data_IF_470208333362
#
_entry.id   IF_470208333362
#
_cell.length_a   1.000
_cell.length_b   1.000
_cell.length_c   1.000
_cell.angle_alpha   90.00
_cell.angle_beta   90.00
_cell.angle_gamma   90.00
#
_symmetry.space_group_name_H-M   'P 1'
#
loop_
_entity.id
_entity.type
_entity.pdbx_description
1 polymer ?
#
# COMPACT_ATOMS: atom_id res chain seq x y z
N UNK A 1 -11.86 2.99 6.39
CA UNK A 1 -10.04 2.84 6.18
C UNK A 1 -9.72 1.85 7.20
N UNK A 2 -8.81 1.11 7.16
CA UNK A 2 -8.43 0.56 7.63
C UNK A 2 -8.87 -0.51 8.62
N UNK A 3 -10.05 -1.24 7.77
CA UNK A 3 -10.79 -2.08 8.58
C UNK A 3 -10.66 -3.19 9.30
N UNK A 4 -9.01 -3.67 8.79
CA UNK A 4 -8.60 -4.59 9.59
C UNK A 4 -7.90 -4.24 11.10
N UNK A 5 -8.18 -3.17 11.39
CA UNK A 5 -7.48 -2.49 12.57
C UNK A 5 -8.58 -2.50 13.63
N UNK A 6 -10.01 -2.58 13.30
CA UNK A 6 -10.67 -2.56 13.85
C UNK A 6 -11.22 -3.19 15.60
N UNK A 7 -11.26 -2.82 16.78
CA UNK A 7 -11.34 -3.67 17.95
C UNK A 7 -12.54 -4.47 17.83
N UNK A 8 -12.28 -5.78 18.09
CA UNK A 8 -13.65 -6.53 17.76
C UNK A 8 -14.94 -6.06 18.68
N UNK A 9 -15.06 -5.27 19.38
CA UNK A 9 -16.05 -4.63 20.05
C UNK A 9 -16.88 -4.09 18.92
N UNK A 10 -16.36 -3.68 17.94
CA UNK A 10 -16.79 -2.48 16.85
C UNK A 10 -16.85 -3.41 16.01
N UNK A 11 -16.29 -4.36 15.62
CA UNK A 11 -16.95 -5.39 14.79
C UNK A 11 -17.92 -5.56 14.70
N UNK A 12 -18.14 -6.11 16.03
CA UNK A 12 -20.03 -6.63 16.25
C UNK A 12 -20.98 -5.57 16.14
N UNK A 13 -20.63 -4.40 16.34
CA UNK A 13 -21.50 -3.14 15.85
C UNK A 13 -21.67 -2.68 15.09
N UNK A 14 -20.55 -2.46 13.69
CA UNK A 14 -20.79 -2.81 12.24
C UNK A 14 -21.56 -3.92 12.02
N UNK A 15 -21.30 -5.07 12.33
CA UNK A 15 -22.34 -6.23 11.41
C UNK A 15 -23.32 -5.77 11.57
N UNK A 16 -23.96 -5.41 13.05
CA UNK A 16 -25.12 -5.17 13.20
C UNK A 16 -26.37 -3.92 12.08
N UNK A 17 -24.83 -2.86 12.08
CA UNK A 17 -25.26 -1.77 11.29
C UNK A 17 -25.53 -2.23 9.67
N UNK A 18 -24.54 -3.06 9.33
CA UNK A 18 -24.72 -3.79 7.97
C UNK A 18 -25.87 -4.53 7.46
N UNK A 19 -26.73 -5.55 9.07
CA UNK A 19 -27.35 -6.47 8.67
C UNK A 19 -28.63 -5.67 8.80
N UNK A 20 -29.12 -5.15 10.18
CA UNK A 20 -30.32 -4.42 10.32
C UNK A 20 -30.48 -3.39 9.61
N UNK A 21 -29.33 -2.52 9.08
CA UNK A 21 -29.98 -0.73 8.38
C UNK A 21 -30.17 -0.14 9.43
N UNK A 22 -29.72 -0.23 10.50
CA UNK A 22 -30.62 0.44 12.04
C UNK A 22 -29.00 1.39 12.52
N UNK A 23 -29.11 2.24 12.79
CA UNK A 23 -27.93 2.89 13.53
C UNK A 23 -28.84 3.55 15.30
N UNK A 24 -28.39 3.50 16.46
CA UNK A 24 -28.50 4.26 17.52
C UNK A 24 -27.68 5.37 17.68
N UNK A 25 -27.82 6.77 17.58
CA UNK A 25 -26.91 7.46 18.17
C UNK A 25 -26.92 7.87 19.39
N UNK A 26 -25.93 8.38 19.64
CA UNK A 26 -25.07 8.49 20.94
C UNK A 26 -26.14 9.17 21.67
N UNK A 27 -26.56 8.41 22.57
CA UNK A 27 -27.91 9.30 23.57
C UNK A 27 -28.59 9.69 22.98
N UNK A 28 -29.41 8.58 21.93
CA UNK A 28 -30.58 8.28 21.84
C UNK A 28 -31.21 7.15 21.84
N UNK A 29 -32.64 6.90 22.45
CA UNK A 29 -32.80 5.84 22.60
C UNK A 29 -33.57 4.97 22.00
N UNK A 30 -33.78 5.73 20.27
CA UNK A 30 -34.86 5.29 19.50
C UNK A 30 -33.35 5.35 18.45
N UNK A 31 -34.20 3.94 17.51
CA UNK A 31 -32.49 3.68 16.20
C UNK A 31 -33.67 4.49 15.22
N UNK A 32 -32.21 4.88 14.22
CA UNK A 32 -32.68 5.29 12.78
C UNK A 32 -32.34 4.45 12.00
N UNK A 33 -32.93 4.40 10.57
CA UNK A 33 -32.83 3.49 9.37
C UNK A 33 -32.28 4.42 8.37
N UNK A 34 -31.20 3.09 8.31
CA UNK A 34 -29.66 3.80 6.94
C UNK A 34 -29.94 3.49 5.74
N UNK A 35 -29.99 4.27 4.65
CA UNK A 35 -29.48 3.60 3.50
C UNK A 35 -27.93 3.85 3.20
N UNK A 36 -27.34 2.76 3.11
CA UNK A 36 -25.72 3.45 2.77
C UNK A 36 -24.84 2.38 1.74
N UNK A 37 -23.97 2.66 0.92
CA UNK A 37 -22.87 1.78 0.23
C UNK A 37 -22.05 1.53 1.01
N UNK A 38 -21.45 0.42 1.37
CA UNK A 38 -20.10 0.63 2.36
C UNK A 38 -18.49 0.51 1.02
N UNK A 39 -17.78 0.79 1.79
CA UNK A 39 -16.50 0.88 1.14
C UNK A 39 -15.72 0.70 2.32
N UNK A 40 -14.65 -0.66 2.26
CA UNK A 40 -13.60 -0.57 3.14
C UNK A 40 -12.62 -0.86 2.12
N UNK A 41 -11.54 -0.45 3.23
CA UNK A 41 -10.00 -0.67 2.65
C UNK A 41 -9.16 -1.29 4.12
N UNK A 42 -8.44 -1.97 4.18
CA UNK A 42 -7.51 -2.43 4.81
C UNK A 42 -5.81 -2.89 4.29
N UNK A 43 -5.06 -2.40 4.73
CA UNK A 43 -3.69 -3.00 4.16
C UNK A 43 -2.98 -4.10 4.95
N UNK A 44 -4.13 -5.02 5.75
CA UNK A 44 -3.79 -6.29 6.13
C UNK A 44 -4.93 -7.31 5.34
N UNK A 45 -4.26 -8.48 5.45
CA UNK A 45 -5.11 -9.30 4.78
C UNK A 45 -6.14 -9.57 5.94
N UNK A 46 -7.49 -9.31 5.90
CA UNK A 46 -8.77 -9.80 6.21
C UNK A 46 -9.00 -11.17 6.96
N UNK A 47 -8.38 -11.87 5.88
CA UNK A 47 -8.66 -13.40 5.81
C UNK A 47 -7.65 -13.99 7.15
N UNK A 48 -6.04 -13.96 6.84
CA UNK A 48 -5.85 -13.96 7.98
C UNK A 48 -5.94 -13.87 9.40
N UNK A 49 -6.39 -12.55 9.40
CA UNK A 49 -7.07 -12.10 10.61
C UNK A 49 -8.34 -12.53 11.30
N UNK A 50 -9.08 -13.63 10.10
CA UNK A 50 -10.09 -14.04 10.88
C UNK A 50 -9.91 -15.44 11.32
N UNK A 51 -8.53 -16.35 10.39
CA UNK A 51 -7.89 -17.22 10.86
C UNK A 51 -6.85 -17.44 12.67
N UNK A 52 -6.57 -15.55 12.67
CA UNK A 52 -5.73 -15.32 13.85
C UNK A 52 -6.58 -15.52 14.81
N UNK A 53 -8.31 -15.31 14.28
CA UNK A 53 -9.30 -15.00 16.23
C UNK A 53 -9.36 -12.89 15.93
N UNK A 54 -8.68 -12.52 15.02
CA UNK A 54 -8.39 -11.18 15.21
C UNK A 54 -9.62 -10.29 14.36
N UNK A 55 -9.89 -10.57 13.81
CA UNK A 55 -11.39 -10.32 12.97
C UNK A 55 -12.28 -11.03 12.91
N UNK A 56 -13.83 -11.37 12.72
CA UNK A 56 -15.07 -11.79 12.85
C UNK A 56 -15.58 -12.58 11.40
N UNK A 57 -15.57 -13.77 11.39
CA UNK A 57 -15.42 -14.63 10.14
C UNK A 57 -16.82 -13.75 9.26
N UNK A 58 -18.06 -13.94 10.69
CA UNK A 58 -19.17 -13.29 10.28
C UNK A 58 -19.56 -12.02 9.10
N UNK A 59 -18.43 -10.85 9.87
CA UNK A 59 -18.21 -9.60 9.18
C UNK A 59 -17.73 -9.65 8.24
N UNK A 60 -16.61 -10.66 8.31
CA UNK A 60 -15.51 -10.60 6.68
C UNK A 60 -16.86 -11.02 5.57
N UNK A 61 -17.24 -12.20 5.45
CA UNK A 61 -18.26 -12.49 4.88
C UNK A 61 -19.09 -11.71 4.21
N UNK A 62 -19.68 -10.61 5.26
CA UNK A 62 -20.41 -9.46 5.24
C UNK A 62 -19.88 -8.69 3.74
N UNK A 63 -18.95 -8.35 4.17
CA UNK A 63 -17.82 -6.99 3.59
C UNK A 63 -17.13 -7.76 2.33
N UNK A 64 -17.08 -8.93 2.03
CA UNK A 64 -16.50 -9.86 0.66
C UNK A 64 -17.53 -9.27 0.22
N UNK A 65 -17.25 -8.63 -1.09
CA UNK A 65 -18.07 -8.03 -2.46
C UNK A 65 -16.84 -8.05 -3.49
N UNK A 66 -16.72 -6.69 -3.97
CA UNK A 66 -16.07 -6.53 -5.42
C UNK A 66 -14.86 -6.21 -4.10
N UNK A 67 -13.62 -6.95 -4.46
CA UNK A 67 -12.35 -6.87 -3.87
C UNK A 67 -11.19 -6.28 -4.78
N UNK A 68 -10.46 -5.26 -4.40
CA UNK A 68 -9.45 -4.70 -5.51
C UNK A 68 -8.34 -4.45 -4.67
N UNK A 69 -6.99 -4.95 -5.76
CA UNK A 69 -6.50 -5.02 -4.97
C UNK A 69 -4.89 -4.02 -5.62
N UNK A 70 -4.83 -3.17 -5.00
CA UNK A 70 -3.77 -1.54 -4.86
C UNK A 70 -2.17 -1.86 -5.01
N UNK A 71 -1.86 -2.22 -6.44
CA UNK A 71 -0.35 -2.75 -6.47
C UNK A 71 0.32 -1.42 -5.43
N UNK A 72 1.48 -1.73 -5.05
CA UNK A 72 2.21 -0.82 -4.69
C UNK A 72 3.09 0.42 -5.25
N UNK A 73 3.51 1.36 -5.41
CA UNK A 73 4.50 2.16 -6.45
C UNK A 73 5.19 1.39 -6.16
N UNK A 74 6.04 0.73 -6.40
CA UNK A 74 7.31 -0.44 -6.74
C UNK A 74 6.80 -1.02 -7.64
N UNK A 75 6.05 -1.59 -7.92
CA UNK A 75 5.16 -2.63 -8.72
C UNK A 75 4.43 -2.09 -9.56
N UNK A 76 4.17 -0.27 -9.70
CA UNK A 76 4.04 0.08 -11.20
C UNK A 76 4.29 0.34 -12.45
N UNK A 77 4.15 0.09 -13.64
CA UNK A 77 4.80 0.48 -14.61
C UNK A 77 4.47 1.73 -15.27
N UNK A 78 3.76 2.41 -14.43
CA UNK A 78 3.47 3.57 -15.13
C UNK A 78 3.93 5.06 -14.08
N UNK A 79 4.89 4.54 -13.00
CA UNK A 79 5.38 5.58 -12.52
C UNK A 79 5.99 7.21 -12.80
N UNK A 80 6.53 6.89 -13.91
CA UNK A 80 7.02 7.91 -14.38
C UNK A 80 5.82 9.20 -14.96
N UNK A 81 4.49 8.65 -15.44
CA UNK A 81 3.72 9.77 -15.90
C UNK A 81 2.63 9.84 -14.43
N UNK A 82 2.68 8.67 -13.12
CA UNK A 82 2.20 9.52 -12.12
C UNK A 82 2.82 10.46 -11.67
N UNK A 83 4.22 10.37 -11.48
CA UNK A 83 5.47 11.58 -11.35
C UNK A 83 5.01 12.77 -11.98
N UNK A 84 4.92 12.93 -13.31
CA UNK A 84 4.45 13.91 -13.91
C UNK A 84 3.44 14.29 -13.67
N UNK A 85 1.92 13.52 -13.41
CA UNK A 85 0.48 13.84 -13.04
C UNK A 85 0.72 14.91 -11.64
N UNK A 86 1.86 14.26 -10.39
CA UNK A 86 1.66 14.70 -9.41
C UNK A 86 2.26 15.68 -9.23
N UNK A 87 3.65 16.57 -10.26
CA UNK A 87 3.85 17.60 -10.22
C UNK A 87 3.10 18.68 -10.70
N UNK A 88 2.50 18.31 -11.85
CA UNK A 88 1.63 19.14 -12.28
C UNK A 88 -0.01 19.31 -11.34
N UNK A 89 0.10 18.61 -10.27
CA UNK A 89 -1.07 18.68 -9.56
C UNK A 89 -0.38 19.58 -7.88
N UNK A 90 0.81 19.60 -8.33
CA UNK A 90 1.17 20.64 -7.02
C UNK A 90 1.67 22.15 -7.32
N UNK A 91 1.45 22.50 -8.94
CA UNK A 91 2.02 23.84 -9.40
C UNK A 91 1.28 23.94 -10.60
N UNK A 92 0.93 25.43 -11.01
CA UNK A 92 0.33 25.43 -12.04
C UNK A 92 1.92 25.33 -13.33
N UNK A 93 3.05 25.61 -12.65
CA UNK A 93 4.43 25.73 -13.69
C UNK A 93 4.69 24.52 -13.03
N UNK A 94 4.67 23.02 -13.21
CA UNK A 94 5.71 22.06 -12.78
C UNK A 94 6.79 22.48 -13.82
N UNK A 95 7.79 22.20 -12.79
CA UNK A 95 9.49 22.57 -12.71
C UNK A 95 9.81 21.14 -14.16
N UNK A 96 10.85 20.79 -14.58
CA UNK A 96 11.09 19.60 -15.54
C UNK A 96 12.29 18.91 -14.56
N UNK A 97 11.91 17.43 -15.05
CA UNK A 97 12.68 16.57 -14.05
C UNK A 97 14.65 16.75 -15.23
N UNK A 98 15.67 17.04 -14.35
CA UNK A 98 17.16 16.31 -14.93
C UNK A 98 16.41 15.09 -15.02
N UNK A 99 17.52 14.47 -16.61
CA UNK A 99 17.57 12.86 -16.38
C UNK A 99 18.22 11.94 -15.04
N UNK A 100 18.71 13.05 -14.14
CA UNK A 100 19.21 11.83 -12.94
C UNK A 100 18.43 11.93 -12.31
N UNK A 101 17.97 13.35 -12.14
CA UNK A 101 16.78 12.89 -11.21
C UNK A 101 15.30 12.42 -11.33
N UNK A 102 15.27 11.99 -12.16
CA UNK A 102 14.29 11.17 -12.95
C UNK A 102 14.46 9.55 -12.82
N UNK A 103 16.21 9.73 -13.17
CA UNK A 103 16.54 8.22 -12.79
C UNK A 103 16.31 7.46 -11.17
N UNK A 104 16.50 8.63 -10.37
CA UNK A 104 16.67 8.63 -8.80
C UNK A 104 15.24 8.29 -8.26
N UNK A 105 14.11 8.56 -9.03
CA UNK A 105 12.97 8.96 -8.54
C UNK A 105 12.62 7.33 -9.30
N UNK A 106 12.98 6.76 -10.63
CA UNK A 106 12.45 5.92 -10.77
C UNK A 106 12.81 4.18 -10.29
N UNK A 107 13.76 4.66 -9.60
CA UNK A 107 14.67 3.52 -8.99
C UNK A 107 14.71 3.38 -7.48
N UNK A 108 13.93 4.58 -7.16
CA UNK A 108 13.96 4.07 -5.51
C UNK A 108 12.50 3.31 -5.23
N UNK A 109 12.53 2.45 -4.17
CA UNK A 109 11.10 1.03 -3.79
C UNK A 109 10.31 1.97 -3.46
N UNK A 110 9.99 3.24 -2.45
CA UNK A 110 9.08 4.41 -1.98
C UNK A 110 8.22 3.45 -1.16
N UNK A 111 8.87 2.92 0.27
CA UNK A 111 8.34 2.32 1.02
C UNK A 111 6.75 2.80 1.54
N UNK A 112 7.25 4.16 1.74
CA UNK A 112 6.04 5.08 1.58
C UNK A 112 4.72 5.66 0.81
N UNK A 113 4.79 4.79 -0.12
CA UNK A 113 4.01 4.31 -1.68
C UNK A 113 3.86 5.78 -2.33
N UNK A 114 2.99 6.48 -2.53
CA UNK A 114 2.60 7.61 -3.21
C UNK A 114 2.77 8.54 -2.36
N UNK A 115 2.24 8.88 -1.18
CA UNK A 115 2.49 9.40 0.14
C UNK A 115 4.15 10.51 -0.02
N UNK A 116 4.70 9.32 0.46
CA UNK A 116 5.76 9.58 0.38
C UNK A 116 6.97 10.11 -1.11
N UNK A 117 6.49 9.67 -1.98
CA UNK A 117 6.77 10.27 -3.43
C UNK A 117 6.29 11.69 -3.52
N UNK A 118 4.80 12.11 -3.13
CA UNK A 118 4.29 13.54 -2.89
C UNK A 118 5.13 14.48 -2.60
N UNK A 119 5.31 13.77 -0.99
CA UNK A 119 5.90 14.62 -0.39
C UNK A 119 7.65 15.14 -1.00
N UNK A 120 8.32 14.12 -1.32
CA UNK A 120 9.64 14.40 -2.06
C UNK A 120 9.19 15.40 -2.91
N UNK A 121 8.28 15.20 -3.70
CA UNK A 121 8.10 16.09 -5.07
C UNK A 121 8.03 17.80 -4.52
N UNK A 122 7.37 17.63 -3.38
CA UNK A 122 6.79 18.83 -2.91
C UNK A 122 8.10 19.59 -2.64
N UNK A 123 8.94 18.94 -1.76
CA UNK A 123 10.37 19.39 -1.32
C UNK A 123 10.98 19.75 -2.12
N UNK A 124 10.93 18.92 -3.17
CA UNK A 124 11.81 19.41 -5.36
C UNK A 124 11.28 20.51 -5.28
N UNK A 125 10.21 20.74 -5.52
CA UNK A 125 9.92 22.21 -6.00
C UNK A 125 10.10 23.06 -5.65
N UNK A 126 10.19 22.75 -3.85
CA UNK A 126 10.35 24.43 -3.35
C UNK A 126 12.16 24.43 -3.18
N UNK A 127 12.67 23.42 -2.96
CA UNK A 127 13.96 23.95 -3.31
C UNK A 127 14.56 24.14 -4.71
N UNK A 128 13.91 23.90 -5.64
CA UNK A 128 14.20 24.18 -7.18
C UNK A 128 14.00 25.91 -7.09
N UNK A 129 13.44 26.40 -6.97
CA UNK A 129 13.15 28.01 -6.98
C UNK A 129 12.41 28.03 -8.62
N UNK A 130 11.80 26.92 -9.41
CA UNK A 130 11.69 27.29 -10.55
C UNK A 130 12.23 26.80 -11.53
N UNK A 131 13.59 26.30 -10.98
CA UNK A 131 14.17 25.42 -12.01
C UNK A 131 14.28 24.30 -12.55
N UNK A 132 15.10 23.57 -13.60
CA UNK A 132 14.39 22.11 -13.20
C UNK A 132 15.06 21.22 -11.93
N UNK A 133 14.03 20.46 -11.54
CA UNK A 133 14.40 19.50 -10.51
C UNK A 133 15.52 18.76 -11.04
N UNK A 134 16.70 18.58 -10.15
CA UNK A 134 17.77 18.12 -9.94
C UNK A 134 18.26 17.29 -8.62
N UNK A 135 19.32 16.14 -8.64
CA UNK A 135 19.51 15.20 -7.89
C UNK A 135 19.88 15.94 -6.84
N UNK A 136 20.28 17.30 -6.68
CA UNK A 136 20.73 18.34 -4.94
C UNK A 136 19.72 18.36 -4.58
N UNK A 137 17.91 18.53 -5.28
CA UNK A 137 16.61 18.73 -5.01
C UNK A 137 16.09 17.68 -4.26
N UNK A 138 16.77 16.54 -4.65
CA UNK A 138 16.27 15.23 -3.99
C UNK A 138 16.72 14.43 -1.97
N UNK A 139 16.01 13.98 -1.73
CA UNK A 139 16.81 13.61 -0.27
C UNK A 139 17.51 12.60 -0.75
N UNK A 140 18.58 12.29 0.36
CA UNK A 140 19.58 11.73 0.15
C UNK A 140 19.33 9.59 -0.01
N UNK A 141 17.82 9.48 0.63
CA UNK A 141 17.69 8.33 0.37
C UNK A 141 17.26 7.56 -1.00
N UNK A 142 16.60 8.92 -1.45
CA UNK A 142 16.56 8.79 -3.05
C UNK A 142 17.54 8.52 -3.63
N UNK A 143 18.33 9.18 -3.94
CA UNK A 143 19.78 8.93 -4.54
C UNK A 143 20.31 7.82 -3.73
N UNK A 144 20.54 6.92 -2.78
CA UNK A 144 21.22 5.96 -2.22
C UNK A 144 20.48 4.53 -2.67
N UNK A 145 18.91 4.90 -2.77
CA UNK A 145 18.32 3.64 -3.32
C UNK A 145 18.63 3.12 -4.36
N UNK A 146 19.32 3.69 -5.50
CA UNK A 146 20.08 2.85 -6.46
C UNK A 146 21.06 2.15 -6.56
N UNK A 147 21.59 2.15 -4.92
CA UNK A 147 22.79 1.08 -4.68
C UNK A 147 21.88 -0.45 -4.22
N UNK A 148 20.92 -0.63 -3.85
CA UNK A 148 19.86 -1.54 -2.83
C UNK A 148 18.88 -2.19 -4.15
N UNK A 149 19.85 -2.39 -5.38
CA UNK A 149 19.07 -3.86 -5.92
C UNK A 149 19.16 -4.73 -5.15
N UNK A 150 18.62 -5.71 -4.61
CA UNK A 150 18.54 -6.81 -3.81
C UNK A 150 19.32 -7.89 -4.88
N UNK A 151 19.94 -8.41 -4.72
CA UNK A 151 20.53 -9.18 -5.47
C UNK A 151 19.47 -11.10 -5.27
N UNK A 152 20.20 -10.99 -7.04
CA UNK A 152 18.51 -12.40 -7.19
C UNK A 152 18.63 -13.65 -6.10
N UNK A 153 17.78 -14.32 -5.82
CA UNK A 153 17.90 -15.21 -4.90
C UNK A 153 18.58 -16.71 -5.11
N UNK A 154 19.53 -16.49 -5.22
CA UNK A 154 20.32 -17.62 -5.98
C UNK A 154 19.60 -19.16 -5.82
N UNK A 155 19.44 -19.68 -6.61
CA UNK A 155 18.81 -20.78 -7.10
C UNK A 155 19.03 -22.16 -6.19
N UNK A 156 18.65 -22.70 -5.24
CA UNK A 156 18.03 -23.67 -4.17
C UNK A 156 18.76 -24.80 -5.40
N UNK A 157 20.28 -25.56 -5.20
CA UNK A 157 19.97 -26.57 -6.05
C UNK A 157 19.22 -27.62 -5.33
N UNK A 158 19.09 -28.71 -6.02
CA UNK A 158 18.28 -29.66 -5.12
C UNK A 158 19.28 -30.61 -4.67
N UNK A 159 19.23 -30.99 -3.87
CA UNK A 159 19.67 -31.91 -2.72
C UNK A 159 20.48 -33.38 -3.50
N UNK A 160 21.06 -33.63 -4.46
CA UNK A 160 21.46 -35.08 -4.82
C UNK A 160 21.40 -36.00 -3.49
N UNK A 161 20.16 -36.59 -3.89
CA UNK A 161 20.06 -37.93 -3.17
C UNK A 161 20.64 -39.23 -3.51
N UNK A 162 21.74 -39.38 -2.83
CA UNK A 162 22.78 -40.54 -3.12
C UNK A 162 21.58 -41.67 -2.53
N UNK A 163 21.62 -42.12 -3.37
CA UNK A 163 20.94 -43.79 -3.30
C UNK A 163 22.35 -44.40 -2.81
N UNK A 164 22.25 -45.05 -1.41
CA UNK A 164 23.66 -45.83 -1.23
C UNK A 164 22.99 -47.09 -0.79
N UNK A 165 22.49 -48.64 -1.89
CA UNK A 165 22.38 -49.96 -0.94
C UNK A 165 23.25 -50.65 -0.04
N UNK A 166 22.90 -51.38 0.77
CA UNK A 166 23.71 -52.27 1.25
C UNK A 166 23.18 -53.73 0.90
N UNK A 167 24.46 -54.69 0.04
CA UNK A 167 24.08 -55.55 -0.42
C UNK A 167 24.13 -56.55 0.97
N UNK A 168 23.48 -57.61 0.66
CA UNK A 168 23.13 -58.56 1.45
C UNK A 168 24.61 -59.64 1.26
N UNK A 169 24.82 -60.68 2.39
CA UNK A 169 25.11 -61.88 2.18
C UNK A 169 23.98 -62.59 3.08
#
# INVERSE_FOLDING_TARGET
>A
DEIGDMPHALQARLLRVIEEHEVTPLGAETTVKVEFQLISASHRNLLELVQGGQFREDLYYRLKGIEINLPSLAERADKLALIHHLLESETDDPPELTAEAQRALLGYGWPGNIRQLRHVLQMAIALSDGQAIQCAHLPAEVLQGQAASVPPAAPVAPASRAAEAPGLP
#
